data_IF_026975278744
#
_entry.id   IF_026975278744
#
_cell.length_a   1.000
_cell.length_b   1.000
_cell.length_c   1.000
_cell.angle_alpha   90.00
_cell.angle_beta   90.00
_cell.angle_gamma   90.00
#
_symmetry.space_group_name_H-M   'P 1'
#
loop_
_entity.id
_entity.type
_entity.pdbx_description
1 polymer ?
#
# COMPACT_ATOMS: atom_id res chain seq x y z
N UNK A 1 15.41 22.57 10.41
CA UNK A 1 15.38 23.55 8.64
C UNK A 1 13.66 22.62 8.71
N UNK A 2 13.11 22.83 8.65
CA UNK A 2 11.75 21.95 8.07
C UNK A 2 11.54 22.76 7.13
N UNK A 3 11.82 21.58 6.09
CA UNK A 3 11.13 21.42 4.52
C UNK A 3 9.46 20.88 4.84
N UNK A 4 8.93 21.88 4.19
CA UNK A 4 7.51 21.44 4.28
C UNK A 4 7.64 21.49 2.86
N UNK A 5 7.93 20.24 2.48
CA UNK A 5 8.04 19.23 1.55
C UNK A 5 5.71 19.35 1.25
N UNK A 6 5.47 19.57 -0.12
CA UNK A 6 4.11 19.54 0.05
C UNK A 6 3.68 18.05 0.38
N UNK A 7 2.35 17.96 1.27
CA UNK A 7 2.11 16.74 1.48
C UNK A 7 0.79 16.08 0.51
N UNK A 8 1.25 15.13 -0.12
CA UNK A 8 0.84 14.14 -1.16
C UNK A 8 -0.27 13.69 -0.94
N UNK A 9 -1.61 14.05 -1.11
CA UNK A 9 -2.31 12.49 -0.45
C UNK A 9 -2.64 11.74 -1.92
N UNK A 10 -2.84 10.48 -1.33
CA UNK A 10 -3.17 9.17 -1.97
C UNK A 10 -4.37 9.12 -2.92
N UNK A 11 -4.82 8.54 -3.35
CA UNK A 11 -5.75 8.32 -4.05
C UNK A 11 -6.36 6.82 -2.89
N UNK A 12 -7.93 7.14 -2.92
CA UNK A 12 -8.65 6.42 -1.55
C UNK A 12 -7.88 4.91 -1.62
N UNK A 13 -7.24 4.13 -0.70
CA UNK A 13 -7.09 3.32 0.04
C UNK A 13 -8.21 2.27 -0.67
N UNK A 14 -7.93 0.83 -1.23
CA UNK A 14 -8.79 -0.37 -1.45
C UNK A 14 -9.71 -0.84 -0.49
N UNK A 15 -8.76 -0.90 0.64
CA UNK A 15 -9.40 -1.45 1.71
C UNK A 15 -9.16 -0.59 3.09
N UNK A 16 -9.88 -0.30 3.84
CA UNK A 16 -9.98 0.31 5.02
C UNK A 16 -8.60 -0.25 6.56
N UNK A 17 -8.40 0.67 7.24
CA UNK A 17 -7.59 0.18 8.02
C UNK A 17 -8.23 -1.54 8.79
N UNK A 18 -7.51 -2.29 9.31
CA UNK A 18 -8.16 -3.48 10.12
C UNK A 18 -7.20 -4.09 10.72
N UNK A 19 -7.41 -5.40 11.33
CA UNK A 19 -7.15 -6.10 12.53
C UNK A 19 -6.88 -7.60 12.43
N UNK A 20 -6.24 -8.29 12.47
CA UNK A 20 -6.31 -9.84 12.39
C UNK A 20 -4.72 -10.51 13.40
N UNK A 21 -5.27 -11.44 13.50
CA UNK A 21 -4.47 -12.57 14.13
C UNK A 21 -2.91 -11.37 15.09
N UNK A 22 -3.78 -10.45 15.69
CA UNK A 22 -2.71 -9.70 17.03
C UNK A 22 -1.91 -8.56 15.81
N UNK A 23 -2.03 -8.30 14.59
CA UNK A 23 -2.03 -7.62 13.62
C UNK A 23 -2.64 -6.38 13.10
N UNK A 24 -2.10 -4.70 13.28
CA UNK A 24 -3.15 -3.83 12.46
C UNK A 24 -2.24 -3.75 11.02
N UNK A 25 -3.39 -3.51 10.35
CA UNK A 25 -3.19 -3.35 8.72
C UNK A 25 -3.47 -2.27 8.54
N UNK A 26 -2.49 -1.05 8.46
CA UNK A 26 -2.81 0.26 8.29
C UNK A 26 -2.59 0.51 6.84
N UNK A 27 -3.48 1.47 5.54
CA UNK A 27 -3.25 1.70 4.92
C UNK A 27 -2.26 3.14 4.91
N UNK A 28 -1.38 3.46 4.29
CA UNK A 28 -0.67 4.44 3.69
C UNK A 28 -0.85 5.67 3.01
N UNK A 29 -1.76 6.90 3.27
CA UNK A 29 -2.64 7.53 2.88
C UNK A 29 -1.50 8.78 1.98
N UNK A 30 -0.67 9.28 2.35
CA UNK A 30 0.33 10.35 2.13
C UNK A 30 1.43 10.27 1.92
N UNK A 31 1.82 11.04 1.37
CA UNK A 31 3.87 10.72 0.87
C UNK A 31 4.53 10.89 1.79
N UNK A 32 4.25 12.05 3.26
CA UNK A 32 4.72 11.84 4.07
C UNK A 32 4.82 10.35 5.17
N UNK A 33 3.85 10.11 5.31
CA UNK A 33 3.78 8.71 5.88
C UNK A 33 4.21 7.24 5.04
N UNK A 34 4.25 7.39 3.78
CA UNK A 34 5.17 6.93 3.25
C UNK A 34 6.62 6.86 3.19
N UNK A 35 6.65 8.33 3.20
CA UNK A 35 8.70 8.56 2.98
C UNK A 35 9.05 7.96 5.11
N UNK A 36 8.14 8.09 5.68
CA UNK A 36 8.18 7.59 7.61
C UNK A 36 8.48 6.03 7.51
N UNK A 37 7.32 5.33 6.64
CA UNK A 37 8.04 4.58 6.17
C UNK A 37 8.76 3.61 5.80
N UNK A 38 9.32 3.61 4.70
CA UNK A 38 10.49 3.69 4.03
C UNK A 38 11.56 4.07 4.92
N UNK A 39 11.33 5.21 5.81
CA UNK A 39 12.61 5.17 6.82
C UNK A 39 12.98 4.24 7.63
N UNK A 40 11.59 3.86 8.53
CA UNK A 40 11.53 2.97 9.45
C UNK A 40 11.72 1.93 9.49
N UNK A 41 11.53 1.03 7.91
CA UNK A 41 11.54 -0.09 7.52
C UNK A 41 12.71 -0.13 6.76
N UNK A 42 13.42 0.77 6.36
CA UNK A 42 14.62 0.93 5.35
C UNK A 42 14.49 0.72 3.91
N UNK A 43 13.47 0.81 3.49
CA UNK A 43 13.22 0.66 1.97
C UNK A 43 13.44 1.44 1.26
N UNK A 44 13.23 1.60 -0.42
CA UNK A 44 13.34 2.40 -1.12
C UNK A 44 11.90 2.88 -1.54
N UNK A 45 11.45 3.95 -0.71
CA UNK A 45 10.62 4.70 -1.10
C UNK A 45 9.99 5.40 -2.36
N UNK A 46 10.93 5.78 -3.18
CA UNK A 46 10.93 6.15 -4.35
C UNK A 46 10.37 5.58 -5.71
N UNK A 47 10.23 4.50 -5.49
CA UNK A 47 9.60 3.44 -6.45
C UNK A 47 8.50 3.13 -6.03
N UNK A 48 7.81 3.46 -5.11
CA UNK A 48 6.33 3.45 -4.81
C UNK A 48 5.85 5.00 -4.87
N UNK A 49 6.29 5.96 -4.36
CA UNK A 49 5.58 7.31 -4.87
C UNK A 49 4.62 7.66 -6.09
N UNK A 50 5.20 7.32 -7.12
CA UNK A 50 4.80 7.42 -8.64
C UNK A 50 3.46 6.18 -8.68
N UNK A 51 3.86 5.42 -8.71
CA UNK A 51 2.69 4.04 -8.87
C UNK A 51 1.17 4.37 -7.62
N UNK A 52 1.47 4.46 -6.30
CA UNK A 52 0.68 4.86 -5.61
C UNK A 52 -0.22 6.15 -5.69
N UNK A 53 0.59 6.93 -6.33
CA UNK A 53 0.16 8.33 -6.78
C UNK A 53 -0.78 8.27 -8.22
N UNK A 54 -0.59 7.30 -8.94
CA UNK A 54 -1.05 6.95 -10.19
C UNK A 54 -2.18 5.79 -9.44
N UNK A 55 -2.72 5.41 -8.16
CA UNK A 55 -3.49 4.34 -7.86
C UNK A 55 -3.48 3.09 -8.91
N UNK A 56 -1.96 2.55 -9.25
CA UNK A 56 -1.66 1.44 -9.76
C UNK A 56 -1.92 0.46 -8.56
N UNK A 57 -1.08 0.88 -7.54
CA UNK A 57 -1.10 0.43 -5.73
C UNK A 57 -1.33 0.62 -4.64
N UNK A 58 -1.63 0.23 -3.36
CA UNK A 58 -1.98 0.49 -1.97
C UNK A 58 -1.23 -0.07 -1.45
N UNK A 59 -0.60 0.89 -0.82
CA UNK A 59 0.77 0.40 0.05
C UNK A 59 -0.17 0.42 1.79
N UNK A 60 0.22 -0.56 2.23
CA UNK A 60 -0.52 -1.14 3.46
C UNK A 60 1.28 -1.48 5.04
N UNK A 61 0.93 -0.54 5.74
CA UNK A 61 1.73 -1.02 6.85
C UNK A 61 1.21 -1.93 8.03
N UNK A 62 1.96 -3.07 8.23
CA UNK A 62 1.90 -4.50 9.23
C UNK A 62 2.48 -4.27 10.17
N UNK A 63 1.36 -3.91 11.46
CA UNK A 63 2.13 -3.77 12.97
C UNK A 63 1.81 -4.61 13.63
N UNK A 64 2.72 -4.78 14.65
CA UNK A 64 2.14 -5.35 16.09
C UNK A 64 2.56 -4.76 17.16
N UNK A 65 1.61 -4.62 18.70
CA UNK A 65 1.79 -3.40 19.47
C UNK A 65 2.48 -2.27 19.17
N UNK A 66 1.99 -1.63 17.78
CA UNK A 66 2.48 -0.09 17.83
C UNK A 66 3.76 -0.24 16.37
N UNK A 67 4.75 -1.64 16.72
CA UNK A 67 5.84 -1.53 16.19
C UNK A 67 5.35 -1.89 14.48
N UNK A 68 6.19 -1.34 13.34
CA UNK A 68 5.63 -1.68 12.10
C UNK A 68 7.09 -3.14 12.32
N UNK A 69 6.76 -3.97 11.21
CA UNK A 69 6.85 -5.57 11.02
C UNK A 69 6.87 -5.54 9.97
N UNK A 70 6.01 -4.81 9.03
CA UNK A 70 6.27 -5.45 7.58
C UNK A 70 5.44 -4.54 6.54
N UNK A 71 5.69 -4.37 5.37
CA UNK A 71 5.66 -3.35 4.47
C UNK A 71 4.76 -4.25 3.58
N UNK A 72 3.05 -3.90 2.63
CA UNK A 72 2.67 -4.92 2.37
C UNK A 72 2.37 -3.90 0.92
N UNK A 73 1.99 -4.68 -0.27
CA UNK A 73 1.71 -3.67 -1.48
C UNK A 73 0.94 -4.45 -1.84
N UNK A 74 -0.71 -3.82 -1.93
CA UNK A 74 -1.75 -4.38 -3.32
C UNK A 74 -1.11 -3.74 -4.64
N UNK A 75 -1.70 -4.64 -5.36
CA UNK A 75 -2.04 -4.09 -6.79
C UNK A 75 -3.10 -5.29 -7.08
N UNK A 76 -4.04 -4.55 -8.36
CA UNK A 76 -4.59 -5.33 -9.36
C UNK A 76 -3.88 -6.71 -9.91
N UNK A 77 -4.56 -7.98 -9.86
CA UNK A 77 -3.98 -8.60 -10.75
C UNK A 77 -5.33 -9.32 -11.65
N UNK A 78 -5.19 -10.14 -12.57
CA UNK A 78 -6.25 -10.96 -13.56
C UNK A 78 -7.21 -11.06 -12.84
N UNK A 79 -7.05 -11.29 -11.50
CA UNK A 79 -8.42 -12.33 -10.67
C UNK A 79 -9.11 -11.28 -9.38
N UNK A 80 -8.58 -9.85 -9.85
CA UNK A 80 -9.02 -9.12 -8.58
C UNK A 80 -7.81 -8.63 -7.68
N UNK A 81 -7.56 -8.52 -6.91
CA UNK A 81 -6.79 -7.34 -5.70
C UNK A 81 -5.48 -8.39 -5.38
N UNK A 82 -4.16 -8.42 -5.32
CA UNK A 82 -3.24 -9.42 -5.10
C UNK A 82 -2.58 -8.69 -4.24
N UNK A 83 -1.35 -9.46 -3.27
CA UNK A 83 -0.16 -8.98 -2.77
C UNK A 83 0.69 -9.22 -3.86
N UNK A 84 1.30 -7.89 -4.10
CA UNK A 84 2.19 -7.75 -4.70
C UNK A 84 3.66 -7.91 -4.36
N UNK A 85 3.71 -6.99 -2.82
CA UNK A 85 5.12 -7.44 -2.52
C UNK A 85 4.89 -7.26 -0.71
N UNK A 86 5.70 -8.28 -0.33
CA UNK A 86 5.22 -7.82 1.65
C UNK A 86 6.79 -8.15 2.03
N UNK A 87 7.15 -7.10 2.26
CA UNK A 87 8.80 -7.20 2.88
C UNK A 87 8.93 -6.58 4.47
N UNK A 88 9.79 -6.93 5.11
CA UNK A 88 10.17 -6.77 6.72
C UNK A 88 10.95 -5.77 6.59
N UNK A 89 11.65 -5.07 7.84
CA UNK A 89 13.09 -4.25 7.60
C UNK A 89 13.82 -4.59 6.85
N UNK A 90 14.33 -3.67 6.14
CA UNK A 90 15.80 -3.92 5.41
C UNK A 90 15.35 -5.00 4.41
N UNK A 91 14.07 -4.99 3.54
CA UNK A 91 13.43 -5.62 2.38
C UNK A 91 13.43 -7.42 2.89
N UNK A 92 13.71 -7.44 4.07
CA UNK A 92 13.91 -8.69 4.87
C UNK A 92 12.53 -9.79 4.25
N UNK A 93 12.68 -10.94 3.88
CA UNK A 93 11.51 -11.96 4.37
C UNK A 93 10.89 -12.25 5.54
N UNK A 94 9.45 -11.16 5.54
CA UNK A 94 9.06 -11.00 6.94
C UNK A 94 8.52 -12.68 7.69
N UNK A 95 8.08 -13.20 8.86
CA UNK A 95 8.13 -14.34 9.69
C UNK A 95 6.79 -14.88 9.22
N UNK A 96 7.01 -16.86 8.54
CA UNK A 96 5.82 -16.93 8.36
C UNK A 96 3.85 -16.61 8.98
N UNK A 97 4.36 -16.17 10.18
CA UNK A 97 3.11 -15.64 10.78
C UNK A 97 2.40 -14.47 10.49
N UNK A 98 3.49 -13.26 10.10
CA UNK A 98 3.28 -12.08 9.24
C UNK A 98 2.22 -12.15 8.02
N UNK A 99 2.84 -13.42 7.25
CA UNK A 99 2.86 -13.33 5.76
C UNK A 99 1.13 -14.31 5.58
N UNK A 100 0.74 -14.99 6.66
CA UNK A 100 -0.35 -16.09 6.82
C UNK A 100 -1.02 -15.00 6.88
N UNK A 101 -1.08 -13.78 8.08
CA UNK A 101 -1.72 -12.67 8.72
C UNK A 101 -2.32 -11.61 7.52
N UNK A 102 -1.06 -11.63 7.03
CA UNK A 102 -1.62 -10.46 4.76
C UNK A 102 -2.36 -11.40 4.62
N UNK A 103 -1.95 -12.43 4.42
CA UNK A 103 -3.01 -13.72 3.27
C UNK A 103 -4.64 -13.92 3.62
N UNK A 104 -4.53 -14.38 5.16
CA UNK A 104 -5.81 -14.13 5.58
C UNK A 104 -6.85 -12.69 5.57
N UNK A 105 -5.93 -11.57 5.67
CA UNK A 105 -6.84 -10.28 5.79
C UNK A 105 -7.30 -10.03 4.30
N UNK A 106 -6.47 -10.22 3.63
CA UNK A 106 -7.04 -9.14 2.25
C UNK A 106 -7.91 -10.45 1.72
N UNK A 107 -7.68 -12.09 2.00
CA UNK A 107 -9.08 -12.73 1.94
C UNK A 107 -10.32 -12.24 2.34
N UNK A 108 -9.99 -11.76 3.83
CA UNK A 108 -11.31 -11.40 4.19
C UNK A 108 -12.19 -10.30 3.91
N UNK A 109 -11.04 -9.17 3.61
CA UNK A 109 -11.19 -8.03 3.14
C UNK A 109 -12.27 -8.44 1.57
N UNK A 110 -11.70 -9.32 0.98
CA UNK A 110 -12.28 -9.36 -0.73
C UNK A 110 -13.50 -9.93 -0.76
N UNK A 111 -13.61 -10.40 0.58
CA UNK A 111 -15.19 -11.57 0.67
C UNK A 111 -15.89 -10.36 1.70
N UNK A 112 -15.99 -9.15 2.44
CA UNK A 112 -16.44 -8.54 2.34
C UNK A 112 -16.79 -7.16 1.14
N UNK A 113 -15.89 -7.59 0.22
CA UNK A 113 -15.99 -6.33 -0.77
C UNK A 113 -17.28 -7.25 -1.87
N UNK A 114 -17.00 -8.37 -1.95
CA UNK A 114 -18.38 -9.35 -2.89
C UNK A 114 -19.04 -9.38 -2.25
N UNK A 115 -19.80 -8.95 -0.79
CA UNK A 115 -20.69 -9.23 -0.21
C UNK A 115 -21.17 -7.74 0.24
N UNK A 116 -20.64 -6.86 0.21
CA UNK A 116 -20.93 -5.35 -0.54
C UNK A 116 -21.56 -5.20 -1.62
N UNK A 117 -20.64 -5.94 -2.99
CA UNK A 117 -21.19 -5.84 -3.82
C UNK A 117 -20.38 -4.78 -4.80
N UNK A 118 -19.25 -3.55 -3.78
CA UNK A 118 -18.41 -2.49 -4.71
C UNK A 118 -17.20 -2.94 -5.65
N UNK A 119 -17.41 -3.72 -6.90
CA UNK A 119 -16.12 -4.17 -7.49
C UNK A 119 -15.96 -2.78 -8.22
N UNK A 120 -15.51 -2.20 -7.79
CA UNK A 120 -14.35 -0.62 -8.16
C UNK A 120 -13.05 -1.35 -8.75
N UNK A 121 -13.12 -1.40 -9.95
CA UNK A 121 -11.92 -1.65 -10.94
C UNK A 121 -11.23 -0.03 -11.64
N UNK A 122 -10.40 0.57 -11.29
CA UNK A 122 -9.89 2.05 -11.90
C UNK A 122 -8.90 1.20 -12.94
N UNK A 123 -9.31 0.58 -13.67
CA UNK A 123 -8.56 0.50 -14.71
C UNK A 123 -8.85 1.50 -16.01
N UNK A 124 -8.22 2.83 -15.86
CA UNK A 124 -8.24 3.80 -16.95
C UNK A 124 -8.97 4.86 -16.10
N UNK A 125 -7.78 5.45 -15.13
CA UNK A 125 -7.93 7.15 -15.26
C UNK A 125 -6.67 7.83 -16.74
N UNK A 126 -7.38 8.30 -17.33
CA UNK A 126 -6.75 9.06 -18.52
C UNK A 126 -5.33 9.98 -17.71
N UNK A 127 -4.35 9.81 -18.43
CA UNK A 127 -3.11 10.34 -18.19
C UNK A 127 -3.40 11.63 -18.75
N UNK A 128 -3.35 12.50 -17.70
CA UNK A 128 -3.27 14.12 -17.95
C UNK A 128 -2.59 14.54 -18.16
N UNK A 129 -1.04 14.04 -18.03
CA UNK A 129 -0.11 14.07 -18.34
C UNK A 129 0.79 13.49 -19.83
N UNK A 130 0.29 13.06 -20.76
CA UNK A 130 0.44 12.05 -21.86
C UNK A 130 1.21 13.13 -22.94
N UNK A 131 1.26 14.64 -23.30
CA UNK A 131 1.21 15.45 -23.71
C UNK A 131 2.61 16.30 -23.49
N UNK A 132 3.50 16.25 -22.16
CA UNK A 132 4.36 17.11 -21.75
C UNK A 132 5.74 16.27 -22.06
N UNK A 133 6.72 16.68 -22.98
CA UNK A 133 7.88 16.70 -23.11
C UNK A 133 8.62 16.42 -22.23
N UNK A 134 9.24 15.70 -21.30
CA UNK A 134 10.16 15.98 -20.36
C UNK A 134 11.49 16.51 -20.80
N UNK A 135 12.26 17.82 -21.02
CA UNK A 135 13.76 17.78 -21.49
C UNK A 135 14.65 17.11 -20.53
N UNK A 136 15.66 16.26 -20.93
CA UNK A 136 16.83 15.89 -19.92
C UNK A 136 17.43 16.48 -19.16
#
# INVERSE_FOLDING_TARGET
>A
MQESGDVIPFPTPWFDAGHIDGYTIVPITDSAELYREGHLMRHCVNTYQNRVAWGQCCIYSIQKNGARVATMELQHGSRGIVINQLSGPCNAIPPPEVQKAAARWLRAEKKRLGETGRFVIPSQQHDPWSDSEIPF
#
